data_IF_312459870435
#
_entry.id   IF_312459870435
#
_cell.length_a   1.000
_cell.length_b   1.000
_cell.length_c   1.000
_cell.angle_alpha   90.00
_cell.angle_beta   90.00
_cell.angle_gamma   90.00
#
_symmetry.space_group_name_H-M   'P 1'
#
loop_
_entity.id
_entity.type
_entity.pdbx_description
1 polymer ?
#
# COMPACT_ATOMS: atom_id res chain seq x y z
N UNK A 1 -5.06 10.76 -43.58
CA UNK A 1 -3.98 11.35 -42.46
C UNK A 1 -3.57 9.98 -41.29
N UNK A 2 -2.67 9.66 -41.50
CA UNK A 2 -2.00 8.92 -40.31
C UNK A 2 -2.13 9.48 -38.89
N UNK A 3 -3.02 9.29 -37.82
CA UNK A 3 -2.43 9.17 -36.57
C UNK A 3 -1.49 8.76 -36.28
N UNK A 4 -0.13 9.14 -36.32
CA UNK A 4 1.02 8.69 -35.42
C UNK A 4 0.66 8.75 -34.17
N UNK A 5 -0.10 8.27 -33.02
CA UNK A 5 0.24 9.07 -31.33
C UNK A 5 1.44 8.59 -31.12
N UNK A 6 2.09 10.38 -31.34
CA UNK A 6 3.29 10.38 -30.38
C UNK A 6 3.20 10.08 -28.80
N UNK A 7 3.73 8.82 -28.91
CA UNK A 7 3.81 8.38 -27.37
C UNK A 7 4.97 8.93 -26.69
N UNK A 8 4.18 9.81 -25.14
CA UNK A 8 5.14 10.47 -24.49
C UNK A 8 5.64 9.59 -23.46
N UNK A 9 6.48 8.97 -23.25
CA UNK A 9 6.70 8.36 -22.11
C UNK A 9 6.58 8.82 -20.68
N UNK A 10 6.94 10.59 -20.83
CA UNK A 10 6.91 10.82 -19.27
C UNK A 10 5.05 11.43 -18.96
N UNK A 11 4.56 11.96 -20.04
CA UNK A 11 3.39 11.69 -19.55
C UNK A 11 2.17 10.20 -19.52
N UNK A 12 2.64 9.03 -20.10
CA UNK A 12 2.40 7.43 -19.93
C UNK A 12 2.61 7.57 -18.45
N UNK A 13 3.54 7.53 -17.79
CA UNK A 13 4.44 7.68 -16.54
C UNK A 13 3.39 8.23 -15.66
N UNK A 14 3.25 9.85 -15.85
CA UNK A 14 2.94 9.92 -15.16
C UNK A 14 0.95 10.02 -14.67
N UNK A 15 0.70 9.81 -15.83
CA UNK A 15 -1.28 9.19 -15.93
C UNK A 15 -1.05 7.86 -14.74
N UNK A 16 0.03 7.01 -14.90
CA UNK A 16 0.13 5.38 -14.10
C UNK A 16 0.58 5.91 -12.56
N UNK A 17 1.22 6.89 -12.56
CA UNK A 17 1.09 7.26 -10.55
C UNK A 17 -0.28 8.07 -10.15
N UNK A 18 -0.48 8.75 -11.72
CA UNK A 18 -1.77 8.93 -10.68
C UNK A 18 -3.16 8.81 -10.31
N UNK A 19 -2.76 7.24 -11.21
CA UNK A 19 -3.90 6.03 -11.13
C UNK A 19 -3.96 5.32 -9.68
N UNK A 20 -2.06 5.01 -9.60
CA UNK A 20 -1.74 4.20 -8.25
C UNK A 20 -1.81 5.01 -7.25
N UNK A 21 -1.91 5.88 -7.40
CA UNK A 21 -1.57 7.36 -6.38
C UNK A 21 -3.38 7.37 -5.91
N UNK A 22 -4.48 7.44 -6.51
CA UNK A 22 -6.00 7.52 -6.50
C UNK A 22 -5.93 6.67 -6.13
N UNK A 23 -5.93 4.78 -6.81
CA UNK A 23 -6.45 3.99 -5.86
C UNK A 23 -6.04 3.53 -4.73
N UNK A 24 -4.91 4.09 -3.91
CA UNK A 24 -4.06 3.49 -3.18
C UNK A 24 -3.65 4.34 -1.92
N UNK A 25 -3.59 5.85 -2.62
CA UNK A 25 -3.05 6.47 -1.44
C UNK A 25 -3.98 6.92 -0.08
N UNK A 26 -5.66 6.69 -0.33
CA UNK A 26 -5.96 6.92 1.07
C UNK A 26 -6.02 5.48 1.54
N UNK A 27 -6.15 4.09 1.26
CA UNK A 27 -5.71 3.18 1.76
C UNK A 27 -4.72 3.09 2.57
N UNK A 28 -3.01 3.62 2.21
CA UNK A 28 -1.80 3.91 2.42
C UNK A 28 -2.26 4.57 3.59
N UNK A 29 -2.92 5.69 3.33
CA UNK A 29 -3.20 6.93 5.02
C UNK A 29 -3.58 6.17 5.66
N UNK A 30 -4.90 5.38 5.92
CA UNK A 30 -5.37 4.73 6.81
C UNK A 30 -4.60 3.83 7.55
N UNK A 31 -4.52 2.63 6.68
CA UNK A 31 -3.20 1.49 7.35
C UNK A 31 -2.25 2.20 8.19
N UNK A 32 -2.06 2.94 7.80
CA UNK A 32 -0.40 4.01 8.42
C UNK A 32 -1.08 4.53 9.90
N UNK A 33 -2.34 5.46 9.51
CA UNK A 33 -3.06 5.82 11.45
C UNK A 33 -3.62 4.61 11.76
N UNK A 34 -3.56 3.44 11.07
CA UNK A 34 -4.31 2.03 12.21
C UNK A 34 -3.08 1.58 12.65
N UNK A 35 -2.21 1.88 12.47
CA UNK A 35 -0.90 0.63 12.83
C UNK A 35 -0.07 1.75 13.85
N UNK A 36 -0.25 2.85 14.10
CA UNK A 36 -0.14 4.07 14.72
C UNK A 36 -1.07 3.90 16.62
N UNK A 37 -2.56 3.95 15.80
CA UNK A 37 -3.24 3.32 17.13
C UNK A 37 -2.89 1.99 17.87
N UNK A 38 -2.69 0.98 16.84
CA UNK A 38 -2.64 -0.34 17.08
C UNK A 38 -1.21 -0.30 18.15
N UNK A 39 -0.26 -0.03 17.58
CA UNK A 39 1.07 0.35 18.88
C UNK A 39 0.62 0.82 19.86
N UNK A 40 -0.60 2.22 20.17
CA UNK A 40 -0.40 2.48 21.35
C UNK A 40 -1.06 1.80 22.09
N UNK A 41 -2.29 1.16 21.61
CA UNK A 41 -3.19 0.02 22.15
C UNK A 41 -2.31 -1.17 22.80
N UNK A 42 -1.78 -1.55 22.24
CA UNK A 42 -0.60 -2.62 22.89
C UNK A 42 0.52 -2.01 24.02
N UNK A 43 0.88 -0.99 23.90
CA UNK A 43 1.69 -0.24 24.77
C UNK A 43 0.68 -0.22 26.00
N UNK A 44 -0.17 0.46 25.92
CA UNK A 44 -0.82 0.57 27.01
C UNK A 44 -1.63 -0.68 27.66
N UNK A 45 -2.28 -1.59 26.92
CA UNK A 45 -2.38 -3.03 27.02
C UNK A 45 -1.35 -3.69 28.20
N UNK A 46 -0.19 -3.99 27.37
CA UNK A 46 1.21 -4.25 28.18
C UNK A 46 0.85 -3.55 29.46
N UNK A 47 0.84 -2.21 29.54
CA UNK A 47 1.04 -1.49 30.91
C UNK A 47 0.26 -1.63 31.59
N UNK A 48 -0.61 -1.64 31.66
CA UNK A 48 -1.85 -2.19 32.45
C UNK A 48 -1.64 -4.06 32.55
N UNK A 49 -1.04 -4.64 32.21
CA UNK A 49 -1.29 -5.95 32.99
C UNK A 49 0.23 -5.73 33.79
N UNK A 50 1.57 -5.08 33.45
CA UNK A 50 2.53 -5.55 34.45
C UNK A 50 2.06 -5.23 35.87
N UNK A 51 1.40 -4.38 36.49
CA UNK A 51 1.57 -3.60 37.52
C UNK A 51 0.98 -3.82 38.36
N UNK A 52 -0.58 -4.55 37.74
CA UNK A 52 -2.03 -4.94 39.01
C UNK A 52 -3.00 -6.11 38.37
N UNK A 53 -3.23 -6.76 38.80
CA UNK A 53 -4.15 -7.72 38.83
C UNK A 53 -5.19 -6.93 37.70
N UNK A 54 -5.22 -8.21 36.61
CA UNK A 54 -6.11 -7.32 35.40
C UNK A 54 -7.62 -7.40 35.85
N UNK A 55 -7.94 -6.03 35.75
CA UNK A 55 -9.08 -5.52 36.41
C UNK A 55 -10.06 -5.69 34.81
N UNK A 56 -10.74 -6.52 34.76
CA UNK A 56 -11.64 -6.70 34.30
C UNK A 56 -10.85 -7.53 32.83
N UNK A 57 -9.75 -8.20 33.04
CA UNK A 57 -9.02 -8.56 31.78
C UNK A 57 -8.78 -7.59 30.57
N UNK A 58 -8.80 -6.22 30.65
CA UNK A 58 -8.88 -4.51 29.99
C UNK A 58 -7.52 -4.69 29.29
N UNK A 59 -6.52 -4.99 29.95
CA UNK A 59 -5.38 -5.31 29.63
C UNK A 59 -5.17 -6.35 28.30
N UNK A 60 -5.61 -7.50 28.50
CA UNK A 60 -5.91 -8.34 27.13
C UNK A 60 -6.82 -7.75 25.90
N UNK A 61 -7.77 -6.92 26.47
CA UNK A 61 -8.57 -6.46 25.53
C UNK A 61 -8.18 -5.75 24.27
N UNK A 62 -7.17 -4.27 24.73
CA UNK A 62 -6.28 -3.81 24.37
C UNK A 62 -5.47 -4.21 23.55
N UNK A 63 -4.56 -5.13 24.05
CA UNK A 63 -3.93 -6.25 23.36
C UNK A 63 -4.35 -6.55 22.09
N UNK A 64 -5.36 -7.25 22.43
CA UNK A 64 -6.19 -7.99 21.02
C UNK A 64 -6.79 -6.64 20.33
N UNK A 65 -7.15 -5.93 20.48
CA UNK A 65 -7.52 -4.47 19.32
C UNK A 65 -6.35 -3.85 18.74
N UNK A 66 -5.39 -4.28 19.33
CA UNK A 66 -3.80 -3.14 19.15
C UNK A 66 -3.62 -4.65 17.76
N UNK A 67 -3.60 -5.45 18.21
CA UNK A 67 -2.88 -6.82 16.90
C UNK A 67 -3.68 -6.88 15.43
N UNK A 68 -5.62 -6.54 16.21
CA UNK A 68 -6.44 -6.69 15.46
C UNK A 68 -6.03 -5.15 14.03
N UNK A 69 -5.59 -4.74 14.65
CA UNK A 69 -5.25 -2.91 13.98
C UNK A 69 -4.25 -3.26 12.90
N UNK A 70 -2.95 -4.29 13.37
CA UNK A 70 -1.85 -4.31 12.68
C UNK A 70 -1.86 -5.35 12.32
N UNK A 71 -2.77 -6.65 12.16
CA UNK A 71 -2.63 -7.67 11.02
C UNK A 71 -3.22 -7.04 9.67
N UNK A 72 -4.36 -5.91 9.40
CA UNK A 72 -4.15 -5.89 8.33
C UNK A 72 -3.53 -4.74 7.54
N UNK A 73 -2.62 -3.87 8.43
CA UNK A 73 -1.71 -2.87 7.57
C UNK A 73 -0.51 -4.53 7.20
N UNK A 74 -0.12 -5.40 7.76
CA UNK A 74 1.08 -5.79 7.49
C UNK A 74 0.42 -6.32 5.65
N UNK A 75 -0.89 -7.24 5.85
CA UNK A 75 -1.38 -7.79 4.57
C UNK A 75 -1.91 -7.08 3.69
N UNK A 76 -1.85 -5.41 3.70
CA UNK A 76 -1.97 -4.39 3.00
C UNK A 76 -0.84 -3.93 2.30
N UNK A 77 0.11 -3.88 2.97
CA UNK A 77 1.47 -3.22 2.77
C UNK A 77 1.96 -4.46 1.56
N UNK A 78 1.55 -5.53 1.99
CA UNK A 78 2.43 -6.83 0.93
C UNK A 78 1.86 -6.76 -0.15
N UNK A 79 -0.18 -6.36 -0.49
CA UNK A 79 -0.92 -6.26 -1.33
C UNK A 79 -0.53 -4.87 -2.22
N UNK A 80 -0.19 -3.94 -1.88
CA UNK A 80 0.14 -2.62 -2.04
C UNK A 80 1.51 -2.79 -2.76
N UNK A 81 2.38 -3.31 -2.35
CA UNK A 81 3.85 -3.56 -2.86
C UNK A 81 3.89 -4.43 -3.83
N UNK A 82 2.96 -5.38 -4.06
CA UNK A 82 2.66 -6.52 -5.19
C UNK A 82 1.99 -5.63 -6.60
N UNK A 83 1.24 -4.73 -6.24
CA UNK A 83 0.55 -4.06 -7.28
C UNK A 83 1.62 -2.71 -7.63
N UNK A 84 2.07 -2.17 -6.93
CA UNK A 84 3.39 -1.34 -7.29
C UNK A 84 4.35 -2.37 -8.64
N UNK A 85 4.89 -3.45 -7.76
CA UNK A 85 5.50 -4.08 -9.03
C UNK A 85 4.70 -4.48 -10.43
N UNK A 86 3.77 -4.49 -10.23
CA UNK A 86 2.73 -5.21 -11.78
C UNK A 86 2.54 -3.84 -12.55
N UNK A 87 2.18 -2.78 -11.86
CA UNK A 87 2.65 -1.08 -12.70
C UNK A 87 3.83 -1.40 -13.14
N UNK A 88 4.64 -1.51 -12.15
CA UNK A 88 6.27 -0.86 -12.98
C UNK A 88 6.68 -1.96 -14.28
N UNK A 89 6.26 -3.19 -13.96
CA UNK A 89 6.34 -4.31 -15.22
C UNK A 89 5.52 -3.74 -16.19
N UNK A 90 4.20 -3.41 -16.03
CA UNK A 90 3.54 -3.43 -17.16
C UNK A 90 3.71 -1.87 -18.19
N UNK A 91 4.67 -1.00 -17.31
CA UNK A 91 5.32 0.42 -17.48
C UNK A 91 6.45 -0.24 -18.49
N UNK A 92 7.13 -0.85 -17.96
CA UNK A 92 8.05 -1.69 -19.08
C UNK A 92 7.87 -2.12 -20.21
N UNK A 93 6.86 -3.59 -20.09
CA UNK A 93 6.46 -4.03 -21.70
C UNK A 93 5.66 -2.94 -22.56
N UNK A 94 5.34 -1.75 -21.66
CA UNK A 94 4.73 -0.87 -22.40
C UNK A 94 5.62 0.05 -23.57
N UNK A 95 6.43 0.38 -23.02
CA UNK A 95 7.76 0.96 -23.32
C UNK A 95 8.75 0.01 -24.04
N UNK A 96 8.42 -1.05 -24.12
CA UNK A 96 9.44 -2.17 -24.70
C UNK A 96 8.71 -2.36 -26.13
N UNK A 97 7.65 -2.45 -26.41
CA UNK A 97 6.87 -2.94 -27.50
C UNK A 97 6.83 -1.86 -28.65
N UNK A 98 6.91 -0.52 -28.40
CA UNK A 98 6.95 0.12 -29.83
C UNK A 98 8.68 -0.21 -30.12
N UNK A 99 9.82 -0.90 -29.26
CA UNK A 99 11.05 -1.10 -30.39
C UNK A 99 10.70 -1.75 -31.01
N UNK A 100 9.97 -2.92 -30.79
CA UNK A 100 9.75 -4.08 -32.09
C UNK A 100 9.62 -3.74 -32.87
N UNK A 101 8.60 -2.71 -33.38
CA UNK A 101 7.88 -2.22 -34.68
C UNK A 101 8.47 -1.41 -35.62
N UNK A 102 9.84 -0.87 -35.05
CA UNK A 102 10.18 -0.04 -35.79
C UNK A 102 11.30 -0.63 -36.43
N UNK A 103 11.13 -2.13 -36.58
CA UNK A 103 12.64 -2.99 -37.30
C UNK A 103 11.82 -3.82 -38.67
N UNK A 104 10.68 -3.47 -38.82
CA UNK A 104 9.58 -3.98 -39.97
C UNK A 104 9.64 -3.08 -40.98
N UNK A 105 10.20 -1.80 -40.84
CA UNK A 105 9.62 -0.68 -42.10
C UNK A 105 11.27 -0.83 -42.38
#
# INVERSE_FOLDING_TARGET
MKFELVFDKDIYNKQMDLLFDLAWKRKIAYYKNSQYLGLILIVIGSAMIYDRPNIFGGGYVLIFFGLSNLLPFVYYYFKIKLDYKKIENAKKEEIEFPKGVKKLV
#
